data_IF_175006546990
#
_entry.id   IF_175006546990
#
_cell.length_a   1.000
_cell.length_b   1.000
_cell.length_c   1.000
_cell.angle_alpha   90.00
_cell.angle_beta   90.00
_cell.angle_gamma   90.00
#
_symmetry.space_group_name_H-M   'P 1'
#
loop_
_entity.id
_entity.type
_entity.pdbx_description
1 polymer ?
#
# COMPACT_ATOMS: atom_id res chain seq x y z
N UNK A 1 78.08 41.18 -37.99
CA UNK A 1 77.05 41.13 -39.50
C UNK A 1 76.53 39.70 -39.73
N UNK A 2 75.42 39.57 -39.64
CA UNK A 2 74.14 38.31 -39.90
C UNK A 2 74.60 36.82 -38.55
N UNK A 3 74.12 37.07 -37.57
CA UNK A 3 72.30 36.46 -37.60
C UNK A 3 71.84 35.73 -38.53
N UNK A 4 71.83 34.26 -37.98
CA UNK A 4 70.99 33.61 -38.36
C UNK A 4 70.14 32.54 -37.21
N UNK A 5 69.22 32.98 -36.63
CA UNK A 5 67.94 32.38 -35.82
C UNK A 5 67.46 31.27 -35.87
N UNK A 6 68.01 30.16 -35.70
CA UNK A 6 67.45 29.01 -35.97
C UNK A 6 66.26 29.04 -35.06
N UNK A 7 64.84 29.48 -35.27
CA UNK A 7 63.58 29.90 -34.88
C UNK A 7 63.40 28.55 -35.34
N UNK A 8 63.21 27.39 -34.14
CA UNK A 8 62.48 26.02 -33.71
C UNK A 8 61.26 26.68 -33.99
N UNK A 9 60.30 26.35 -34.92
CA UNK A 9 58.91 26.45 -35.37
C UNK A 9 58.27 25.46 -34.07
N UNK A 10 58.03 25.86 -32.66
CA UNK A 10 57.68 25.29 -32.00
C UNK A 10 55.68 25.57 -32.69
N UNK A 11 55.35 24.45 -33.24
CA UNK A 11 54.08 24.41 -33.82
C UNK A 11 53.28 23.94 -32.24
N UNK A 12 53.32 24.91 -31.13
CA UNK A 12 52.42 24.62 -30.34
C UNK A 12 50.53 24.44 -30.48
N UNK A 13 50.25 23.39 -30.99
CA UNK A 13 48.93 23.17 -31.58
C UNK A 13 48.18 23.36 -29.86
N UNK A 14 47.06 24.30 -30.17
CA UNK A 14 45.89 24.77 -28.86
C UNK A 14 44.81 23.39 -28.82
N UNK A 15 45.64 22.45 -28.84
CA UNK A 15 45.02 21.11 -28.64
C UNK A 15 44.33 20.74 -27.27
N UNK A 16 45.55 20.64 -26.39
CA UNK A 16 45.21 19.87 -25.04
C UNK A 16 44.34 20.47 -24.34
N UNK A 17 44.22 21.91 -24.18
CA UNK A 17 43.11 22.26 -23.87
C UNK A 17 41.66 21.93 -23.43
N UNK A 18 41.13 21.81 -24.78
CA UNK A 18 39.71 20.97 -25.45
C UNK A 18 39.76 19.92 -24.76
N UNK A 19 41.04 19.02 -24.75
CA UNK A 19 40.51 17.38 -24.93
C UNK A 19 40.23 17.54 -23.23
N UNK A 20 41.00 18.13 -22.08
CA UNK A 20 40.60 17.93 -21.05
C UNK A 20 39.15 18.29 -20.75
N UNK A 21 38.81 19.18 -21.11
CA UNK A 21 37.45 19.78 -21.03
C UNK A 21 36.33 18.49 -21.37
N UNK A 22 36.46 18.55 -22.22
CA UNK A 22 35.82 17.49 -22.81
C UNK A 22 34.96 16.17 -22.25
N UNK A 23 36.34 15.62 -21.63
CA UNK A 23 36.66 14.35 -20.37
C UNK A 23 35.64 14.47 -19.74
N UNK A 24 36.36 16.08 -18.83
CA UNK A 24 35.74 16.39 -17.41
C UNK A 24 33.72 16.49 -17.74
N UNK A 25 33.43 17.19 -19.10
CA UNK A 25 31.82 17.32 -19.24
C UNK A 25 31.08 15.62 -19.63
N UNK A 26 32.21 14.64 -20.15
CA UNK A 26 31.24 13.06 -20.10
C UNK A 26 31.28 12.60 -18.99
N UNK A 27 32.10 12.76 -18.23
CA UNK A 27 32.15 12.33 -16.74
C UNK A 27 31.11 12.68 -16.19
N UNK A 28 31.19 14.07 -15.99
CA UNK A 28 30.02 14.71 -15.39
C UNK A 28 28.44 14.04 -15.81
N UNK A 29 28.53 14.19 -17.14
CA UNK A 29 27.05 14.24 -17.75
C UNK A 29 26.65 12.37 -17.28
N UNK A 30 27.66 11.31 -17.49
CA UNK A 30 27.80 9.97 -17.16
C UNK A 30 27.03 9.55 -15.72
N UNK A 31 27.69 10.73 -14.65
CA UNK A 31 27.27 10.91 -13.03
C UNK A 31 25.86 11.31 -13.30
N UNK A 32 25.61 12.56 -14.01
CA UNK A 32 23.95 13.24 -13.87
C UNK A 32 23.07 11.97 -14.54
N UNK A 33 23.56 11.45 -15.59
CA UNK A 33 22.43 9.77 -15.76
C UNK A 33 22.50 8.70 -14.98
N UNK A 34 23.81 8.46 -14.41
CA UNK A 34 23.11 7.47 -13.29
C UNK A 34 22.54 7.96 -12.09
N UNK A 35 22.34 9.48 -11.61
CA UNK A 35 22.03 9.62 -10.69
C UNK A 35 20.26 9.73 -11.03
N UNK A 36 19.54 10.30 -12.00
CA UNK A 36 18.44 9.69 -12.77
C UNK A 36 18.23 9.13 -12.75
N UNK A 37 19.12 8.14 -12.83
CA UNK A 37 18.43 6.38 -12.96
C UNK A 37 18.04 5.89 -11.65
N UNK A 38 19.05 6.29 -10.67
CA UNK A 38 19.24 6.00 -8.94
C UNK A 38 17.42 6.81 -8.52
N UNK A 39 17.36 7.98 -8.70
CA UNK A 39 16.38 8.66 -8.61
C UNK A 39 15.03 8.10 -9.19
N UNK A 40 14.97 7.90 -10.35
CA UNK A 40 14.07 6.89 -10.49
C UNK A 40 13.40 5.76 -10.08
N UNK A 41 14.79 5.03 -9.99
CA UNK A 41 14.29 3.43 -8.62
C UNK A 41 13.74 3.96 -7.70
N UNK A 42 14.22 4.95 -7.22
CA UNK A 42 13.82 5.39 -5.53
C UNK A 42 12.41 5.83 -5.81
N UNK A 43 11.77 6.77 -7.12
CA UNK A 43 10.43 6.74 -7.14
C UNK A 43 9.94 5.52 -7.51
N UNK A 44 9.61 4.97 -8.27
CA UNK A 44 9.17 3.36 -8.08
C UNK A 44 8.93 2.90 -6.64
N UNK A 45 10.10 2.73 -5.99
CA UNK A 45 10.27 2.34 -4.72
C UNK A 45 9.26 3.20 -3.80
N UNK A 46 9.37 4.18 -3.47
CA UNK A 46 7.86 5.04 -3.25
C UNK A 46 6.94 4.94 -3.10
N UNK A 47 6.66 4.99 -4.43
CA UNK A 47 5.42 4.80 -4.82
C UNK A 47 4.73 3.58 -4.97
N UNK A 48 5.44 2.45 -4.80
CA UNK A 48 5.08 1.38 -4.36
C UNK A 48 4.80 1.18 -2.65
N UNK A 49 5.64 1.73 -1.97
CA UNK A 49 5.52 1.98 0.14
C UNK A 49 4.39 3.03 -0.26
N UNK A 50 3.73 3.83 -1.40
CA UNK A 50 2.48 5.05 -0.84
C UNK A 50 1.28 3.25 -0.81
N UNK A 51 1.19 2.70 -2.34
CA UNK A 51 0.06 2.09 -1.82
C UNK A 51 -0.05 1.25 -1.93
N UNK A 52 1.09 0.94 -0.67
CA UNK A 52 0.71 -0.41 0.86
C UNK A 52 0.77 0.68 1.89
N UNK A 53 1.25 1.32 2.02
CA UNK A 53 0.46 2.26 3.00
C UNK A 53 -0.76 3.01 2.96
N UNK A 54 -1.43 2.81 1.58
CA UNK A 54 -2.40 3.11 1.50
C UNK A 54 -3.72 2.36 1.76
N UNK A 55 -3.24 1.34 0.99
CA UNK A 55 -3.80 -0.30 1.60
C UNK A 55 -4.11 -0.66 3.28
N UNK A 56 -3.08 0.32 3.98
CA UNK A 56 -3.16 -0.23 5.35
C UNK A 56 -3.84 0.54 6.30
N UNK A 57 -3.90 1.65 5.73
CA UNK A 57 -5.36 2.99 6.37
C UNK A 57 -6.24 2.12 5.91
N UNK A 58 -6.31 1.74 4.32
CA UNK A 58 -7.98 1.43 4.44
C UNK A 58 -8.65 0.39 5.54
N UNK A 59 -7.42 -1.04 5.68
CA UNK A 59 -7.65 -2.05 6.62
C UNK A 59 -7.54 -1.32 8.23
N UNK A 60 -7.02 -0.59 8.14
CA UNK A 60 -7.24 0.04 9.89
C UNK A 60 -8.40 0.72 9.88
N UNK A 61 -8.92 1.70 8.92
CA UNK A 61 -10.47 2.35 8.65
C UNK A 61 -11.39 0.82 9.07
N UNK A 62 -11.15 0.17 8.43
CA UNK A 62 -12.09 -1.11 8.43
C UNK A 62 -12.14 -2.22 9.64
N UNK A 63 -11.22 -2.08 10.31
CA UNK A 63 -10.86 -2.28 11.44
C UNK A 63 -11.56 -1.45 12.77
N UNK A 64 -11.16 -0.09 12.71
CA UNK A 64 -11.95 0.70 13.42
C UNK A 64 -13.71 0.39 13.63
N UNK A 65 -14.25 1.08 12.50
CA UNK A 65 -15.05 0.81 11.80
C UNK A 65 -16.27 -0.34 12.84
N UNK A 66 -15.13 -1.95 13.17
CA UNK A 66 -15.86 -3.18 13.42
C UNK A 66 -15.42 -3.04 14.81
N UNK A 67 -14.45 -2.44 15.12
CA UNK A 67 -14.37 -2.02 16.83
C UNK A 67 -14.99 -1.05 17.26
N UNK A 68 -15.70 -0.44 16.92
CA UNK A 68 -16.79 0.62 16.61
C UNK A 68 -18.58 -0.04 17.06
N UNK A 69 -18.50 -0.68 16.04
CA UNK A 69 -19.84 -1.89 15.90
C UNK A 69 -20.21 -2.38 17.42
N UNK A 70 -18.85 -3.27 17.81
CA UNK A 70 -18.15 -4.17 18.40
C UNK A 70 -18.82 -3.64 20.25
N UNK A 71 -18.02 -2.49 20.15
CA UNK A 71 -18.57 -1.46 21.23
C UNK A 71 -19.44 -1.17 21.32
N UNK A 72 -20.21 -0.57 20.76
CA UNK A 72 -21.95 -0.35 20.61
C UNK A 72 -22.34 -1.34 20.89
N UNK A 73 -22.94 -2.85 20.58
CA UNK A 73 -23.56 -3.94 20.90
C UNK A 73 -22.88 -4.05 22.19
N UNK A 74 -21.52 -4.06 22.53
CA UNK A 74 -21.11 -4.81 23.96
C UNK A 74 -21.70 -3.49 25.05
N UNK A 75 -21.76 -2.40 24.86
CA UNK A 75 -22.06 -1.31 25.67
C UNK A 75 -24.19 -1.65 25.41
N UNK A 76 -24.46 -1.84 24.54
CA UNK A 76 -25.97 -2.22 24.81
C UNK A 76 -26.17 -4.08 25.34
N UNK A 77 -25.32 -4.65 25.30
CA UNK A 77 -25.61 -5.78 26.74
C UNK A 77 -25.04 -5.30 27.35
N UNK A 78 -23.83 -4.74 27.88
CA UNK A 78 -23.65 -4.12 29.25
C UNK A 78 -24.99 -3.11 29.64
N UNK A 79 -25.71 -2.77 29.18
CA UNK A 79 -27.33 -1.75 29.60
C UNK A 79 -28.22 -2.86 30.27
N UNK A 80 -28.42 -3.45 29.57
CA UNK A 80 -29.10 -5.06 29.58
C UNK A 80 -29.05 -5.58 30.57
N UNK A 81 -27.26 -6.18 30.92
CA UNK A 81 -27.11 -7.35 31.75
C UNK A 81 -27.10 -6.21 33.37
N UNK A 82 -26.89 -4.76 33.52
CA UNK A 82 -26.89 -4.02 34.61
C UNK A 82 -28.37 -3.94 34.53
N UNK A 83 -29.59 -3.75 33.58
CA UNK A 83 -30.96 -3.84 34.54
C UNK A 83 -31.46 -4.98 34.98
N UNK A 84 -30.75 -6.41 34.06
CA UNK A 84 -31.49 -7.62 34.54
C UNK A 84 -30.71 -7.83 35.73
N UNK A 85 -29.05 -7.40 36.40
CA UNK A 85 -29.09 -7.40 37.55
C UNK A 85 -29.91 -6.43 38.84
N UNK A 86 -29.86 -5.49 38.07
CA UNK A 86 -30.70 -4.32 38.98
C UNK A 86 -32.37 -5.26 39.39
N UNK A 87 -32.70 -5.76 38.16
CA UNK A 87 -34.06 -6.28 38.61
C UNK A 87 -34.23 -7.55 39.50
N UNK A 88 -32.73 -8.22 39.47
CA UNK A 88 -32.33 -9.52 40.30
C UNK A 88 -31.89 -8.86 41.79
N UNK A 89 -31.40 -7.83 41.92
CA UNK A 89 -31.14 -7.47 43.16
C UNK A 89 -32.31 -6.70 43.80
N UNK A 90 -33.44 -5.99 43.19
CA UNK A 90 -34.40 -5.50 43.65
C UNK A 90 -35.61 -6.97 44.04
N UNK A 91 -35.57 -8.09 43.22
CA UNK A 91 -36.32 -9.41 43.67
C UNK A 91 -35.71 -9.72 44.87
N UNK A 92 -34.32 -10.12 45.16
CA UNK A 92 -33.48 -10.41 46.27
C UNK A 92 -33.75 -9.60 47.47
N UNK A 93 -33.95 -8.45 47.54
CA UNK A 93 -34.34 -7.20 48.22
C UNK A 93 -35.65 -7.19 48.61
N UNK A 94 -36.75 -7.65 47.99
CA UNK A 94 -38.30 -7.48 48.23
C UNK A 94 -38.99 -8.76 48.37
N UNK A 95 -38.03 -9.45 48.02
CA UNK A 95 -38.04 -10.83 48.38
C UNK A 95 -37.29 -12.07 49.30
N UNK A 96 -35.75 -11.09 49.03
CA UNK A 96 -35.11 -12.39 49.42
C UNK A 96 -33.93 -12.39 50.67
N UNK A 97 -34.20 -11.88 51.71
CA UNK A 97 -33.09 -12.20 52.91
C UNK A 97 -34.08 -13.06 53.94
N UNK A 98 -35.55 -12.83 53.46
CA UNK A 98 -36.46 -13.66 54.19
C UNK A 98 -36.23 -15.07 53.54
N UNK A 99 -36.28 -15.28 52.58
CA UNK A 99 -36.90 -16.72 51.71
C UNK A 99 -35.62 -17.12 50.98
N UNK A 100 -34.33 -17.15 51.03
CA UNK A 100 -32.57 -17.70 50.88
C UNK A 100 -32.17 -17.93 52.09
N UNK A 101 -32.72 -17.30 53.10
CA UNK A 101 -32.21 -18.14 54.71
C UNK A 101 -33.36 -19.01 54.78
N UNK A 102 -34.52 -18.48 54.53
CA UNK A 102 -35.62 -19.77 54.78
C UNK A 102 -35.66 -20.73 53.54
N UNK A 103 -35.12 -20.32 52.78
CA UNK A 103 -34.53 -21.62 51.83
C UNK A 103 -33.48 -22.43 52.16
N UNK A 104 -32.61 -22.34 52.59
CA UNK A 104 -31.02 -22.58 53.50
C UNK A 104 -31.64 -23.53 53.99
N UNK A 105 -32.53 -22.69 55.00
CA UNK A 105 -33.15 -23.68 56.88
C UNK A 105 -34.00 -24.46 56.48
N UNK A 106 -34.76 -24.45 55.00
CA UNK A 106 -36.04 -25.13 55.28
C UNK A 106 -35.38 -26.38 54.46
N UNK A 107 -34.24 -27.06 54.01
CA UNK A 107 -33.71 -27.91 53.79
C UNK A 107 -34.39 -29.49 54.70
N UNK A 108 -34.24 -30.24 53.63
CA UNK A 108 -35.08 -31.72 54.58
C UNK A 108 -33.96 -32.69 55.20
N UNK A 109 -32.76 -32.28 54.98
CA UNK A 109 -31.66 -33.12 54.59
C UNK A 109 -30.46 -32.31 54.79
N UNK A 110 -29.23 -32.95 55.39
CA UNK A 110 -27.54 -32.26 55.33
C UNK A 110 -27.32 -32.39 53.89
N UNK A 111 -27.30 -33.16 52.94
CA UNK A 111 -27.40 -33.34 51.55
C UNK A 111 -28.11 -32.49 50.67
N UNK A 112 -29.42 -31.93 51.05
CA UNK A 112 -30.32 -30.91 50.27
C UNK A 112 -29.82 -29.36 50.81
N UNK A 113 -29.34 -29.65 52.02
CA UNK A 113 -28.86 -28.64 53.05
C UNK A 113 -27.36 -27.40 51.72
N UNK A 114 -26.72 -28.75 51.83
CA UNK A 114 -25.54 -28.94 51.06
C UNK A 114 -25.95 -28.14 49.49
N UNK A 115 -27.03 -28.94 48.74
CA UNK A 115 -27.11 -28.73 47.62
C UNK A 115 -27.51 -26.88 47.21
N UNK A 116 -28.64 -26.59 48.06
CA UNK A 116 -28.66 -25.25 48.60
C UNK A 116 -28.24 -24.00 48.67
N UNK A 117 -26.74 -24.61 49.46
CA UNK A 117 -25.97 -23.68 49.69
C UNK A 117 -24.86 -23.30 48.49
N UNK A 118 -24.38 -24.89 47.71
CA UNK A 118 -23.74 -24.70 46.72
C UNK A 118 -24.39 -23.57 45.29
N UNK A 119 -25.77 -24.28 45.10
CA UNK A 119 -26.82 -23.29 44.45
C UNK A 119 -26.72 -21.07 44.66
N UNK A 120 -26.52 -21.27 45.83
CA UNK A 120 -26.81 -19.74 46.32
C UNK A 120 -25.40 -19.30 45.88
N UNK A 121 -24.51 -20.07 46.29
CA UNK A 121 -22.86 -19.34 46.11
C UNK A 121 -22.74 -19.54 44.29
N UNK A 122 -23.17 -20.61 43.64
CA UNK A 122 -23.18 -20.47 42.26
C UNK A 122 -23.48 -19.83 41.44
N UNK A 123 -24.97 -18.68 42.07
CA UNK A 123 -25.95 -18.05 41.48
C UNK A 123 -24.63 -16.23 42.03
N UNK A 124 -24.31 -16.30 43.32
CA UNK A 124 -23.50 -15.01 43.38
C UNK A 124 -21.96 -15.19 43.23
N UNK A 125 -21.10 -16.37 42.79
CA UNK A 125 -20.28 -16.59 41.79
C UNK A 125 -20.36 -16.35 40.30
N UNK A 126 -21.33 -16.24 39.66
CA UNK A 126 -21.35 -15.93 38.23
C UNK A 126 -22.18 -14.64 38.04
N UNK A 127 -22.85 -13.79 39.58
CA UNK A 127 -22.98 -12.33 39.40
C UNK A 127 -21.78 -11.64 38.91
N UNK A 128 -20.79 -11.87 39.59
CA UNK A 128 -19.50 -11.50 39.70
C UNK A 128 -18.15 -11.26 38.62
N UNK A 129 -18.32 -12.87 38.09
CA UNK A 129 -18.13 -13.40 37.01
C UNK A 129 -18.40 -12.50 35.52
N UNK A 130 -19.76 -12.27 35.75
CA UNK A 130 -20.68 -11.42 34.75
C UNK A 130 -20.14 -10.16 35.01
N UNK A 131 -20.09 -9.44 35.99
CA UNK A 131 -19.42 -7.93 36.42
C UNK A 131 -17.86 -7.62 35.68
N UNK A 132 -17.09 -8.88 36.30
CA UNK A 132 -16.18 -8.69 35.81
C UNK A 132 -15.04 -8.94 34.09
N UNK A 133 -15.92 -10.04 33.76
CA UNK A 133 -16.16 -9.97 32.49
C UNK A 133 -16.39 -8.37 31.08
N UNK A 134 -17.55 -7.88 32.05
CA UNK A 134 -17.87 -6.65 31.55
C UNK A 134 -16.69 -5.32 31.98
N UNK A 135 -16.41 -5.31 33.12
CA UNK A 135 -15.30 -4.30 32.97
C UNK A 135 -14.06 -4.84 32.34
N UNK A 136 -13.73 -6.04 32.03
CA UNK A 136 -12.56 -6.36 31.05
C UNK A 136 -12.87 -6.30 29.87
N UNK A 137 -13.85 -6.24 29.20
CA UNK A 137 -14.38 -5.70 27.87
C UNK A 137 -14.30 -4.43 27.37
N UNK A 138 -14.90 -3.50 28.57
CA UNK A 138 -14.58 -2.23 28.54
C UNK A 138 -13.26 -1.75 28.19
N UNK A 139 -12.10 -2.06 28.90
CA UNK A 139 -11.00 -1.84 29.10
C UNK A 139 -10.05 -2.20 27.85
N UNK A 140 -10.63 -3.51 27.66
CA UNK A 140 -10.10 -3.91 26.04
C UNK A 140 -10.21 -3.32 24.85
N UNK A 141 -11.62 -3.02 25.18
CA UNK A 141 -12.27 -2.11 23.80
C UNK A 141 -11.21 -0.90 23.79
N UNK A 142 -11.56 -0.43 25.14
CA UNK A 142 -10.74 1.46 24.90
C UNK A 142 -9.35 1.61 24.96
N UNK A 143 -8.59 0.23 25.03
CA UNK A 143 -7.50 0.36 24.50
C UNK A 143 -7.02 -0.44 23.27
N UNK A 144 -7.90 -0.92 22.27
CA UNK A 144 -8.16 -1.47 21.19
C UNK A 144 -8.43 0.00 19.93
N UNK A 145 -9.31 0.87 20.82
CA UNK A 145 -9.40 1.83 20.36
C UNK A 145 -8.18 3.24 19.85
N UNK A 146 -7.66 3.46 21.13
CA UNK A 146 -6.90 3.71 21.46
C UNK A 146 -5.57 3.23 20.59
N UNK A 147 -5.36 1.63 20.04
CA UNK A 147 -3.97 1.35 19.35
C UNK A 147 -4.42 1.86 18.01
N UNK A 148 -5.66 1.50 17.65
CA UNK A 148 -6.03 1.33 16.18
C UNK A 148 -5.41 3.13 15.76
N UNK A 149 -6.40 4.31 16.46
CA UNK A 149 -6.09 5.62 16.35
C UNK A 149 -4.57 5.99 16.07
N UNK A 150 -3.99 5.87 17.03
CA UNK A 150 -2.31 5.79 16.79
C UNK A 150 -1.76 5.27 15.78
N UNK A 151 -2.17 3.66 15.27
CA UNK A 151 -1.56 3.23 14.31
C UNK A 151 -2.19 4.21 12.84
N UNK A 152 -3.35 4.63 12.89
CA UNK A 152 -3.76 5.28 11.59
C UNK A 152 -2.66 7.10 12.03
N UNK A 153 -3.03 7.01 13.08
CA UNK A 153 -2.39 8.54 12.71
C UNK A 153 -1.00 8.24 12.49
N UNK A 154 0.09 7.27 12.99
CA UNK A 154 1.31 6.95 12.81
C UNK A 154 1.60 6.42 10.97
N UNK A 155 -0.03 5.95 10.26
CA UNK A 155 -0.10 5.34 8.61
C UNK A 155 0.16 6.86 8.00
N UNK A 156 -0.73 7.57 8.78
CA UNK A 156 -1.41 8.93 7.84
C UNK A 156 -0.02 10.24 7.49
N UNK A 157 1.02 9.99 8.53
CA UNK A 157 2.35 10.49 8.75
C UNK A 157 3.14 10.19 7.61
N UNK A 158 3.15 8.51 8.07
CA UNK A 158 3.87 7.75 6.87
C UNK A 158 3.48 8.35 5.58
N UNK A 159 2.71 8.48 5.27
CA UNK A 159 2.02 8.53 3.93
C UNK A 159 2.42 9.88 3.59
N UNK A 160 2.00 11.23 4.34
CA UNK A 160 2.36 12.12 3.96
C UNK A 160 4.36 12.65 3.85
N UNK A 161 4.73 12.35 4.87
CA UNK A 161 6.43 11.84 4.80
C UNK A 161 6.68 11.11 3.11
N UNK A 162 6.06 9.78 2.73
CA UNK A 162 6.27 9.22 1.56
C UNK A 162 5.88 10.65 0.20
N UNK A 163 4.61 10.70 0.04
CA UNK A 163 4.46 11.84 -0.68
C UNK A 163 5.15 13.23 -0.75
N UNK A 164 5.98 13.79 0.40
CA UNK A 164 6.76 14.85 0.29
C UNK A 164 8.26 14.62 -0.17
N UNK A 165 8.66 12.99 0.15
CA UNK A 165 9.98 12.08 -0.48
C UNK A 165 9.73 12.10 -1.96
N UNK A 166 8.68 11.99 -2.54
CA UNK A 166 8.39 11.61 -3.88
C UNK A 166 8.29 13.20 -4.93
N UNK A 167 7.60 14.38 -3.97
CA UNK A 167 7.90 15.34 -4.72
C UNK A 167 9.18 16.16 -4.25
N UNK A 168 9.89 15.73 -3.58
CA UNK A 168 11.24 16.32 -3.77
C UNK A 168 12.27 15.34 -4.70
N UNK A 169 12.14 14.15 -4.97
CA UNK A 169 12.62 13.11 -5.92
C UNK A 169 12.22 14.29 -7.06
N UNK A 170 11.03 14.11 -7.49
CA UNK A 170 10.57 15.02 -8.93
C UNK A 170 11.39 15.82 -9.45
N UNK A 171 11.39 17.18 -8.21
CA UNK A 171 12.08 18.38 -8.58
C UNK A 171 13.42 18.10 -8.17
N UNK A 172 14.40 17.45 -8.06
CA UNK A 172 15.30 16.90 -8.30
C UNK A 172 15.62 15.86 -9.31
N UNK A 173 15.09 14.92 -9.93
CA UNK A 173 14.39 14.45 -10.96
C UNK A 173 14.75 15.78 -12.26
N UNK A 174 13.62 16.81 -12.33
CA UNK A 174 13.59 17.89 -13.31
C UNK A 174 14.72 18.53 -13.83
N UNK A 175 15.49 18.96 -12.14
CA UNK A 175 16.68 19.77 -11.97
C UNK A 175 17.91 19.04 -12.95
N UNK A 176 18.05 17.71 -12.37
CA UNK A 176 19.26 17.23 -13.02
C UNK A 176 18.83 16.71 -14.60
N UNK A 177 17.87 16.33 -15.01
CA UNK A 177 17.47 16.09 -16.44
C UNK A 177 17.49 17.57 -17.10
N UNK A 178 17.73 18.80 -16.90
CA UNK A 178 17.96 19.75 -17.18
C UNK A 178 19.37 20.01 -17.35
N UNK A 179 20.23 19.74 -16.47
CA UNK A 179 21.65 19.63 -16.31
C UNK A 179 22.22 19.13 -17.40
N UNK A 180 21.88 17.93 -17.11
CA UNK A 180 21.93 16.68 -18.40
C UNK A 180 21.75 17.15 -19.62
N UNK A 181 20.40 17.86 -19.87
CA UNK A 181 20.56 18.50 -21.35
C UNK A 181 21.24 19.57 -21.64
N UNK A 182 22.02 20.28 -21.31
CA UNK A 182 22.70 21.84 -20.92
C UNK A 182 24.23 20.94 -21.26
N UNK A 183 24.43 19.73 -20.52
CA UNK A 183 26.06 19.33 -20.63
C UNK A 183 25.98 18.86 -21.61
N UNK A 184 25.24 17.98 -22.05
CA UNK A 184 25.44 17.42 -23.66
C UNK A 184 25.00 18.41 -24.91
N UNK A 185 24.54 19.81 -24.64
CA UNK A 185 24.33 20.35 -25.77
C UNK A 185 25.74 20.78 -25.74
N UNK A 186 26.17 21.45 -24.47
CA UNK A 186 27.57 21.64 -24.76
C UNK A 186 28.74 21.13 -25.28
N UNK A 187 28.82 19.87 -25.01
CA UNK A 187 29.29 18.89 -25.10
C UNK A 187 29.55 18.94 -26.86
N UNK A 188 28.05 18.95 -27.48
CA UNK A 188 28.13 18.78 -28.88
C UNK A 188 28.73 19.87 -29.32
N UNK A 189 28.72 20.93 -28.98
CA UNK A 189 29.65 22.43 -29.67
C UNK A 189 31.56 22.36 -29.16
N UNK A 190 31.55 21.53 -27.95
CA UNK A 190 32.62 21.62 -28.15
C UNK A 190 33.56 20.64 -28.53
N UNK A 191 32.82 19.32 -29.41
CA UNK A 191 32.82 18.49 -29.97
C UNK A 191 32.90 18.73 -31.77
N UNK A 192 32.33 19.49 -31.93
CA UNK A 192 31.72 20.42 -33.57
C UNK A 192 33.23 21.44 -33.27
N UNK A 193 33.51 22.39 -32.02
CA UNK A 193 34.90 23.07 -32.39
C UNK A 193 36.17 22.29 -32.79
N UNK A 194 36.05 21.30 -31.80
CA UNK A 194 37.32 20.31 -31.78
C UNK A 194 38.12 19.83 -33.40
N UNK A 195 36.44 19.54 -34.18
CA UNK A 195 36.67 18.83 -35.30
C UNK A 195 36.75 20.08 -36.35
N UNK A 196 36.55 21.72 -36.14
CA UNK A 196 36.76 21.81 -37.35
C UNK A 196 38.08 23.05 -37.18
N UNK A 197 38.54 23.10 -35.50
CA UNK A 197 40.15 23.15 -35.84
C UNK A 197 41.04 21.93 -36.02
N UNK A 198 40.90 20.72 -35.98
CA UNK A 198 41.35 19.77 -36.24
C UNK A 198 41.70 19.72 -37.76
N UNK A 199 40.60 19.98 -38.23
CA UNK A 199 39.88 20.15 -40.31
C UNK A 199 41.44 21.09 -40.53
N UNK A 200 41.20 22.28 -40.11
CA UNK A 200 41.90 23.26 -40.00
C UNK A 200 43.36 23.11 -39.89
N UNK A 201 43.59 22.54 -39.05
CA UNK A 201 45.19 22.12 -39.33
C UNK A 201 45.69 21.79 -39.89
N UNK A 202 44.88 20.33 -40.12
CA UNK A 202 45.45 19.57 -41.10
C UNK A 202 45.30 20.22 -42.47
N UNK A 203 44.41 20.96 -42.91
CA UNK A 203 44.63 21.75 -43.88
C UNK A 203 45.91 22.76 -44.40
N UNK A 204 46.26 23.41 -43.11
CA UNK A 204 47.59 24.43 -43.02
C UNK A 204 48.80 23.09 -43.18
N UNK A 205 48.75 22.00 -42.51
CA UNK A 205 49.75 21.16 -42.68
C UNK A 205 49.77 21.02 -43.99
N UNK A 206 48.63 20.01 -44.67
CA UNK A 206 48.83 19.81 -46.10
C UNK A 206 49.54 20.82 -47.09
N UNK A 207 49.16 22.27 -46.53
CA UNK A 207 49.63 23.19 -47.68
C UNK A 207 50.90 23.37 -47.47
N UNK A 208 51.42 23.23 -45.83
CA UNK A 208 52.98 23.77 -45.90
C UNK A 208 53.61 22.64 -46.66
N UNK A 209 52.78 20.89 -46.31
CA UNK A 209 53.91 20.16 -47.41
C UNK A 209 53.87 20.30 -48.66
N UNK A 210 52.81 20.77 -49.11
CA UNK A 210 53.03 21.32 -50.29
C UNK A 210 53.88 21.73 -51.12
N UNK A 211 53.99 23.36 -50.21
CA UNK A 211 55.18 24.22 -49.98
C UNK A 211 56.52 24.23 -50.19
N UNK A 212 56.69 23.22 -49.24
CA UNK A 212 58.42 22.62 -49.07
C UNK A 212 58.40 21.62 -50.03
N UNK A 213 57.30 20.77 -50.65
CA UNK A 213 57.94 19.95 -51.89
C UNK A 213 58.24 21.20 -53.34
N UNK A 214 57.63 22.30 -53.38
CA UNK A 214 57.71 23.21 -54.83
C UNK A 214 58.85 23.72 -54.66
N UNK A 215 59.84 23.94 -53.48
CA UNK A 215 60.91 23.87 -53.39
C UNK A 215 62.03 23.54 -53.48
N UNK A 216 61.71 22.07 -54.20
CA UNK A 216 63.06 20.74 -54.76
C UNK A 216 63.06 21.20 -56.50
N UNK A 217 64.33 20.95 -56.63
CA UNK A 217 64.75 21.39 -57.96
C UNK A 217 64.40 19.94 -58.89
N UNK A 218 64.18 20.66 -60.02
CA UNK A 218 63.35 19.99 -61.24
C UNK A 218 64.36 19.18 -61.82
N UNK A 219 64.17 17.78 -62.19
CA UNK A 219 64.90 17.14 -63.55
C UNK A 219 64.00 16.82 -64.64
N UNK A 220 64.20 16.89 -65.70
CA UNK A 220 63.78 16.96 -66.56
C UNK A 220 62.94 15.83 -67.36
N UNK A 221 61.59 16.00 -68.00
CA UNK A 221 60.74 15.03 -68.60
C UNK A 221 61.33 14.51 -70.03
N UNK A 222 60.92 13.50 -70.67
CA UNK A 222 59.68 13.41 -71.97
C UNK A 222 59.07 12.10 -71.47
N UNK A 223 58.12 11.66 -71.91
CA UNK A 223 56.73 12.20 -72.44
C UNK A 223 55.57 10.53 -73.25
N UNK A 224 54.67 11.37 -73.66
CA UNK A 224 53.61 11.01 -74.39
C UNK A 224 52.75 9.69 -73.29
N UNK A 225 51.23 9.38 -73.85
CA UNK A 225 50.50 10.64 -74.72
C UNK A 225 49.02 9.63 -74.89
N UNK A 226 47.91 10.73 -74.83
CA UNK A 226 46.44 10.10 -75.30
C UNK A 226 45.54 9.64 -74.28
N UNK A 227 44.47 9.98 -74.13
CA UNK A 227 43.21 10.42 -74.96
C UNK A 227 42.30 10.54 -73.96
N UNK A 228 41.64 11.53 -74.04
CA UNK A 228 40.07 11.77 -73.87
C UNK A 228 38.88 10.81 -73.57
N UNK A 229 37.94 11.32 -72.53
CA UNK A 229 36.39 10.99 -72.94
C UNK A 229 35.50 11.60 -71.84
N UNK A 230 35.11 12.43 -72.19
CA UNK A 230 33.89 13.13 -71.29
C UNK A 230 32.67 12.02 -70.90
N UNK A 231 31.82 12.36 -70.32
CA UNK A 231 30.34 12.63 -70.40
C UNK A 231 29.89 12.96 -68.45
N UNK A 232 28.69 13.03 -68.59
CA UNK A 232 27.93 14.34 -67.68
C UNK A 232 26.93 13.76 -66.54
N UNK A 233 26.38 14.45 -66.32
CA UNK A 233 25.00 14.77 -65.48
C UNK A 233 24.42 14.27 -64.32
N UNK A 234 24.19 15.51 -63.31
CA UNK A 234 23.27 14.75 -61.87
C UNK A 234 21.83 14.84 -62.71
N UNK A 235 20.90 14.98 -61.95
CA UNK A 235 20.55 14.63 -60.52
C UNK A 235 19.43 13.24 -60.44
N UNK A 236 18.94 13.15 -59.33
CA UNK A 236 17.29 12.56 -59.22
C UNK A 236 17.05 12.78 -58.01
N UNK A 237 16.13 13.37 -57.79
CA UNK A 237 14.88 13.49 -56.27
C UNK A 237 13.35 12.74 -56.80
N UNK A 238 13.26 12.34 -55.78
CA UNK A 238 11.82 11.93 -55.19
C UNK A 238 11.87 11.50 -53.78
N UNK A 239 11.33 11.92 -52.65
CA UNK A 239 9.76 12.43 -52.43
C UNK A 239 8.86 10.86 -51.96
N UNK A 240 7.96 10.56 -51.38
CA UNK A 240 7.12 11.08 -50.31
C UNK A 240 6.33 10.05 -49.12
N UNK A 241 5.96 11.01 -48.01
CA UNK A 241 4.58 10.75 -47.57
C UNK A 241 4.38 8.80 -46.95
N UNK A 242 4.32 9.21 -45.56
CA UNK A 242 2.83 9.00 -44.35
C UNK A 242 2.81 7.74 -44.23
N UNK A 243 2.21 7.53 -42.59
CA UNK A 243 0.80 6.63 -42.29
C UNK A 243 1.08 7.04 -40.34
N UNK A 244 -0.02 7.64 -40.43
CA UNK A 244 -0.77 7.35 -38.62
C UNK A 244 -1.40 6.36 -38.27
N UNK A 245 -1.87 6.78 -37.11
CA UNK A 245 -3.39 6.27 -36.23
C UNK A 245 -3.07 4.98 -35.17
N UNK A 246 -3.54 4.59 -34.33
CA UNK A 246 -4.50 5.66 -33.26
C UNK A 246 -4.48 4.64 -32.72
N UNK A 247 -4.99 4.64 -30.71
CA UNK A 247 -6.44 4.41 -30.45
C UNK A 247 -6.30 5.04 -28.86
N UNK A 248 -7.38 5.59 -28.32
CA UNK A 248 -7.35 6.00 -26.87
C UNK A 248 -8.84 5.07 -26.07
N UNK A 249 -8.62 5.00 -24.75
CA UNK A 249 -9.98 4.95 -24.35
C UNK A 249 -9.59 5.27 -22.65
N UNK A 250 -11.17 5.40 -22.27
CA UNK A 250 -11.66 6.43 -21.30
C UNK A 250 -12.50 6.26 -20.16
N UNK A 251 -13.37 6.47 -19.22
CA UNK A 251 -14.61 6.83 -18.87
C UNK A 251 -15.34 5.44 -17.15
N UNK A 252 -15.97 5.60 -16.68
CA UNK A 252 -16.92 6.37 -16.13
C UNK A 252 -16.72 6.01 -14.28
N UNK A 253 -17.29 7.42 -14.63
CA UNK A 253 -17.60 7.92 -12.67
C UNK A 253 -19.53 8.38 -12.59
N UNK A 254 -19.67 7.32 -11.60
CA UNK A 254 -21.41 7.93 -11.46
C UNK A 254 -21.48 7.89 -9.95
N UNK A 255 -22.86 8.30 -10.04
CA UNK A 255 -23.28 9.10 -8.48
C UNK A 255 -24.61 8.53 -8.44
N UNK A 256 -25.66 8.30 -6.88
CA UNK A 256 -26.61 8.97 -6.61
C UNK A 256 -27.68 7.36 -5.88
N UNK A 257 -28.11 7.85 -4.74
CA UNK A 257 -29.19 7.67 -3.98
C UNK A 257 -30.56 7.18 -4.78
N UNK A 258 -30.18 5.67 -4.17
CA UNK A 258 -31.80 5.11 -4.44
C UNK A 258 -32.30 3.95 -3.53
N UNK A 259 -33.02 4.38 -2.58
CA UNK A 259 -34.06 2.85 -1.54
C UNK A 259 -33.13 1.58 -2.43
N UNK A 260 -32.45 0.83 -1.23
CA UNK A 260 -32.27 -0.27 -1.64
C UNK A 260 -33.04 -1.78 -0.83
N UNK A 261 -33.45 -2.77 -1.89
CA UNK A 261 -33.99 -3.99 -1.75
C UNK A 261 -32.58 -5.03 -2.17
N UNK A 262 -31.90 -5.82 -1.25
CA UNK A 262 -30.84 -6.11 -1.44
C UNK A 262 -31.59 -7.19 -2.05
N UNK A 263 -30.64 -7.45 -3.38
CA UNK A 263 -30.19 -8.64 -4.10
C UNK A 263 -29.20 -9.44 -4.24
N UNK A 264 -28.99 -10.59 -3.55
CA UNK A 264 -27.99 -12.12 -3.43
C UNK A 264 -26.73 -11.20 -4.12
N UNK A 265 -26.27 -10.44 -3.73
CA UNK A 265 -24.82 -10.07 -4.44
C UNK A 265 -23.38 -9.44 -3.91
N UNK A 266 -23.35 -10.10 -2.59
CA UNK A 266 -22.17 -10.23 -2.39
C UNK A 266 -21.51 -11.35 -2.34
N UNK A 267 -20.13 -11.44 -2.21
CA UNK A 267 -19.02 -12.50 -1.93
C UNK A 267 -19.69 -13.24 -0.84
N UNK A 268 -18.49 -14.20 -0.46
CA UNK A 268 -18.59 -15.37 1.07
C UNK A 268 -17.89 -13.30 2.49
N UNK A 269 -18.41 -13.76 3.32
CA UNK A 269 -17.44 -12.76 4.44
C UNK A 269 -15.79 -13.33 4.18
N UNK A 270 -14.73 -12.31 4.34
CA UNK A 270 -13.60 -12.43 4.37
C UNK A 270 -13.25 -11.59 5.58
N UNK A 271 -11.72 -12.18 6.17
CA UNK A 271 -10.93 -11.43 6.66
C UNK A 271 -10.83 -9.89 6.36
N UNK A 272 -11.03 -9.79 5.09
CA UNK A 272 -10.79 -8.13 4.27
C UNK A 272 -12.04 -7.59 4.40
N UNK A 273 -13.44 -8.22 4.28
CA UNK A 273 -14.64 -8.17 3.73
C UNK A 273 -15.64 -8.40 5.46
N UNK A 274 -16.16 -7.28 6.06
CA UNK A 274 -16.07 -7.26 7.32
C UNK A 274 -17.73 -7.76 6.99
N UNK A 275 -18.40 -6.99 5.96
CA UNK A 275 -19.72 -6.84 5.74
C UNK A 275 -19.89 -7.59 4.27
N UNK A 276 -21.23 -8.47 4.39
CA UNK A 276 -22.11 -9.03 3.41
C UNK A 276 -23.11 -9.06 3.94
N UNK A 277 -24.16 -9.27 2.36
CA UNK A 277 -25.28 -9.21 2.68
C UNK A 277 -25.97 -10.40 2.17
N UNK A 278 -26.07 -11.43 2.82
CA UNK A 278 -26.10 -13.03 2.16
C UNK A 278 -27.60 -13.13 3.23
N UNK A 279 -28.80 -13.78 1.66
CA UNK A 279 -29.88 -15.05 1.80
C UNK A 279 -30.64 -14.22 2.91
N UNK A 280 -30.95 -12.72 2.62
CA UNK A 280 -31.62 -12.22 2.97
C UNK A 280 -31.42 -11.01 4.29
N UNK A 281 -30.00 -11.43 4.99
CA UNK A 281 -29.64 -10.87 6.17
C UNK A 281 -28.11 -10.04 5.95
N UNK A 282 -28.35 -9.06 6.59
CA UNK A 282 -26.63 -8.54 6.79
C UNK A 282 -25.52 -9.41 7.77
N UNK A 283 -24.69 -9.70 6.77
CA UNK A 283 -23.69 -10.34 7.33
C UNK A 283 -22.45 -9.72 8.00
N UNK A 284 -22.12 -9.96 9.30
CA UNK A 284 -20.82 -9.26 9.84
C UNK A 284 -20.30 -10.43 10.49
N UNK A 285 -18.89 -10.15 10.91
CA UNK A 285 -18.17 -10.95 12.18
C UNK A 285 -17.59 -10.64 13.19
N UNK A 286 -17.13 -11.43 13.94
CA UNK A 286 -16.03 -10.70 15.03
C UNK A 286 -15.05 -11.85 15.21
N UNK A 287 -14.34 -11.32 15.68
CA UNK A 287 -12.81 -11.57 16.23
C UNK A 287 -12.80 -11.92 17.34
N UNK A 288 -12.76 -13.27 17.77
CA UNK A 288 -12.37 -13.47 19.41
C UNK A 288 -11.22 -12.69 19.85
N UNK A 289 -10.24 -12.35 18.97
CA UNK A 289 -9.05 -11.47 19.31
C UNK A 289 -9.02 -10.17 19.79
N UNK A 290 -10.59 -9.62 19.57
CA UNK A 290 -11.23 -8.58 20.01
C UNK A 290 -11.78 -8.74 21.32
N UNK A 291 -12.25 -9.80 22.07
CA UNK A 291 -12.76 -10.06 23.12
C UNK A 291 -12.00 -10.99 24.53
N UNK A 292 -11.58 -10.18 25.52
CA UNK A 292 -11.25 -10.17 26.32
C UNK A 292 -11.92 -11.20 27.46
N UNK A 293 -11.02 -12.99 27.57
CA UNK A 293 -11.91 -14.21 28.08
C UNK A 293 -12.02 -15.28 27.70
N UNK A 294 -12.17 -15.18 26.49
CA UNK A 294 -11.88 -16.46 25.94
C UNK A 294 -13.74 -16.64 24.77
N UNK A 295 -14.28 -15.70 24.93
CA UNK A 295 -15.51 -15.87 24.46
C UNK A 295 -16.55 -16.58 25.06
N UNK A 296 -17.66 -16.47 24.63
CA UNK A 296 -18.59 -17.20 24.75
C UNK A 296 -18.83 -18.61 25.43
N UNK A 297 -18.93 -19.30 26.44
CA UNK A 297 -19.05 -21.22 26.94
C UNK A 297 -19.71 -21.63 26.18
N UNK A 298 -19.25 -22.12 24.70
CA UNK A 298 -19.77 -22.93 23.75
C UNK A 298 -19.65 -24.75 24.13
N UNK A 299 -20.56 -25.30 23.98
CA UNK A 299 -19.75 -26.30 24.18
C UNK A 299 -19.32 -26.99 23.12
N UNK A 300 -18.05 -27.56 22.84
CA UNK A 300 -17.10 -28.15 21.97
C UNK A 300 -16.50 -27.12 20.67
N UNK A 301 -16.13 -25.83 21.66
CA UNK A 301 -16.13 -24.64 21.03
C UNK A 301 -14.44 -24.55 20.47
N UNK A 302 -13.91 -24.52 19.45
CA UNK A 302 -13.06 -24.83 18.66
C UNK A 302 -12.63 -23.78 17.28
N UNK A 303 -11.56 -23.15 17.38
CA UNK A 303 -11.21 -22.80 16.11
C UNK A 303 -10.64 -23.36 14.89
N UNK A 304 -11.81 -23.30 13.48
CA UNK A 304 -11.48 -24.47 12.70
C UNK A 304 -10.38 -23.84 11.42
N UNK A 305 -9.95 -24.32 10.49
CA UNK A 305 -8.90 -24.29 9.91
C UNK A 305 -9.14 -23.28 8.90
N UNK A 306 -10.48 -22.83 8.55
CA UNK A 306 -10.97 -21.42 8.07
C UNK A 306 -10.94 -20.46 8.87
N UNK A 307 -10.58 -20.41 10.59
CA UNK A 307 -10.57 -19.70 11.34
C UNK A 307 -12.36 -18.92 11.46
N UNK A 308 -13.31 -20.12 11.44
CA UNK A 308 -14.43 -19.48 12.02
C UNK A 308 -14.52 -20.24 13.01
N UNK A 309 -15.37 -20.29 14.15
CA UNK A 309 -15.16 -20.59 15.65
C UNK A 309 -16.35 -21.89 15.33
N UNK A 310 -16.24 -23.07 15.76
CA UNK A 310 -17.55 -24.09 15.82
C UNK A 310 -17.46 -24.48 17.21
N UNK A 311 -19.12 -25.47 17.17
CA UNK A 311 -19.14 -26.09 17.96
C UNK A 311 -19.12 -27.29 18.24
N UNK A 312 -19.20 -28.40 19.29
CA UNK A 312 -18.60 -29.48 18.72
C UNK A 312 -19.09 -30.72 17.67
N UNK A 313 -20.44 -30.25 16.91
CA UNK A 313 -20.99 -30.75 15.87
C UNK A 313 -20.82 -30.26 14.95
N UNK A 314 -19.89 -28.80 14.53
CA UNK A 314 -19.08 -28.67 13.66
C UNK A 314 -20.27 -27.44 12.88
N UNK A 315 -21.04 -27.11 13.44
CA UNK A 315 -21.88 -25.50 12.96
C UNK A 315 -21.07 -24.04 13.59
N UNK A 316 -21.30 -23.45 12.80
CA UNK A 316 -20.75 -21.92 13.02
C UNK A 316 -21.12 -21.68 13.70
N UNK A 317 -20.59 -21.06 14.88
CA UNK A 317 -20.93 -19.97 16.31
C UNK A 317 -21.67 -18.78 15.57
N UNK A 318 -23.03 -18.47 15.72
CA UNK A 318 -23.01 -17.10 15.26
C UNK A 318 -24.08 -16.26 16.12
N UNK A 319 -24.00 -15.40 16.48
CA UNK A 319 -25.18 -13.98 16.90
C UNK A 319 -26.35 -13.79 15.90
N UNK A 320 -27.42 -13.65 16.37
CA UNK A 320 -28.73 -13.29 16.40
C UNK A 320 -29.98 -12.96 16.93
N UNK A 321 -30.55 -11.76 16.61
CA UNK A 321 -31.38 -11.17 17.89
C UNK A 321 -32.61 -11.78 17.33
N UNK A 322 -33.08 -11.92 15.98
CA UNK A 322 -34.13 -11.82 14.98
C UNK A 322 -34.30 -13.77 15.46
N UNK A 323 -33.30 -14.37 15.50
CA UNK A 323 -33.50 -15.86 16.36
C UNK A 323 -33.17 -16.68 16.98
N UNK A 324 -34.27 -17.45 17.85
CA UNK A 324 -33.85 -17.78 19.08
C UNK A 324 -32.47 -18.75 19.41
N UNK A 325 -31.77 -18.63 20.59
CA UNK A 325 -30.72 -19.67 20.93
C UNK A 325 -31.11 -21.21 20.41
N UNK A 326 -30.05 -21.81 19.60
CA UNK A 326 -30.06 -22.81 18.82
C UNK A 326 -30.88 -22.77 17.81
N UNK A 327 -31.24 -21.65 17.14
CA UNK A 327 -31.35 -21.82 15.74
C UNK A 327 -30.76 -22.27 14.65
N UNK A 328 -30.65 -23.07 14.00
CA UNK A 328 -30.10 -23.35 12.40
C UNK A 328 -30.47 -22.01 11.82
N UNK A 329 -29.13 -21.60 10.69
CA UNK A 329 -28.94 -20.57 9.98
C UNK A 329 -27.94 -20.26 9.21
N UNK A 330 -27.76 -20.43 7.64
CA UNK A 330 -27.10 -20.28 6.60
C UNK A 330 -26.56 -19.29 6.70
N UNK A 331 -25.14 -19.10 6.72
CA UNK A 331 -24.24 -17.91 6.46
C UNK A 331 -23.44 -18.18 5.67
N UNK A 332 -22.51 -17.41 4.85
CA UNK A 332 -21.83 -16.83 3.54
C UNK A 332 -20.69 -17.63 3.82
N UNK A 333 -20.83 -18.14 5.30
CA UNK A 333 -19.03 -19.24 5.11
C UNK A 333 -19.54 -20.30 5.66
N UNK A 334 -21.04 -21.08 5.28
CA UNK A 334 -21.61 -22.25 5.59
C UNK A 334 -22.60 -22.22 6.92
N UNK A 335 -23.21 -23.38 7.21
CA UNK A 335 -24.28 -23.23 8.39
C UNK A 335 -23.77 -23.29 9.75
N UNK A 336 -24.49 -22.19 9.83
CA UNK A 336 -24.08 -21.48 11.54
C UNK A 336 -24.94 -22.11 12.55
N UNK A 337 -25.11 -22.02 14.12
CA UNK A 337 -26.05 -21.89 15.31
C UNK A 337 -25.89 -20.83 16.08
N UNK A 338 -27.23 -20.57 16.40
CA UNK A 338 -27.10 -19.18 17.07
C UNK A 338 -26.59 -19.61 18.64
N UNK A 339 -25.74 -18.97 18.83
CA UNK A 339 -25.27 -19.11 20.41
C UNK A 339 -25.22 -18.01 21.51
N UNK A 340 -25.86 -16.26 20.29
CA UNK A 340 -25.91 -15.22 21.27
C UNK A 340 -27.24 -14.58 20.86
N UNK A 341 -27.73 -13.96 21.16
CA UNK A 341 -28.50 -13.17 20.96
C UNK A 341 -28.39 -11.23 20.74
N UNK A 342 -27.30 -11.22 20.91
CA UNK A 342 -26.65 -9.10 21.34
C UNK A 342 -25.91 -9.24 19.90
N UNK A 343 -26.63 -9.20 18.95
CA UNK A 343 -26.56 -8.37 18.19
C UNK A 343 -27.72 -7.30 16.95
N UNK A 344 -27.78 -6.59 15.90
CA UNK A 344 -28.70 -5.64 15.48
C UNK A 344 -29.51 -6.53 14.50
N UNK A 345 -30.28 -6.33 15.18
CA UNK A 345 -31.49 -6.68 14.22
C UNK A 345 -31.77 -6.25 12.64
N UNK A 346 -31.98 -7.84 11.96
CA UNK A 346 -31.66 -8.31 10.34
C UNK A 346 -30.15 -8.46 10.48
N UNK A 347 -29.28 -8.63 11.35
CA UNK A 347 -28.22 -8.88 11.07
C UNK A 347 -27.74 -10.53 11.72
N UNK A 348 -26.65 -11.02 10.99
CA UNK A 348 -26.05 -12.62 11.26
C UNK A 348 -24.82 -12.42 11.65
N UNK A 349 -24.03 -12.24 13.32
CA UNK A 349 -22.95 -11.93 13.64
C UNK A 349 -21.75 -13.54 13.61
N UNK A 350 -21.07 -13.77 12.69
CA UNK A 350 -20.43 -15.02 12.62
C UNK A 350 -19.02 -14.71 13.41
N UNK A 351 -18.73 -16.17 14.63
CA UNK A 351 -17.66 -15.81 15.38
C UNK A 351 -16.53 -16.40 14.75
N UNK A 352 -15.15 -15.85 14.88
CA UNK A 352 -13.86 -16.04 14.08
C UNK A 352 -13.02 -15.74 14.53
N UNK A 353 -11.79 -16.24 14.25
CA UNK A 353 -10.28 -16.16 14.85
C UNK A 353 -9.91 -15.26 13.81
N UNK A 354 -10.20 -14.39 12.84
CA UNK A 354 -9.57 -13.85 12.37
C UNK A 354 -9.40 -12.61 12.43
#
# INVERSE_FOLDING_TARGET
>A
MLVFLLASVMLLVSLPVYADEIESLESKTSDLQNQLNDINQDLVRISDEIASTETAIEDANNEMFRIQDSLAISRENEIRQYEDMKTRIKYMYENGNNNLLELLFSAENMSDFLNRAEFIQNISSYDREKLENLQSIQKGIEQQEADLTAKQNSLADLQTQLKSQQDALNQKAAETSTDLAVFNQKLQMLRAERARAAEEAARRAAEAKKAAEAQKPVPVTPSENGTQTEDSTAPDADSSQNGEESDSDSFLQDSLDTAYTPSDSGGALTPSKGVVYFNGHRETYYSQKVLPGGGLNIPGRHVAPDGTIRDADGFICVASSDLPWGSIVETSLGTGKVYDCGCASGTIDVYTDW
#
